data_IF_979146006387
#
_entry.id   IF_979146006387
#
_cell.length_a   1.000
_cell.length_b   1.000
_cell.length_c   1.000
_cell.angle_alpha   90.00
_cell.angle_beta   90.00
_cell.angle_gamma   90.00
#
_symmetry.space_group_name_H-M   'P 1'
#
loop_
_entity.id
_entity.type
_entity.pdbx_description
1 polymer ?
#
# COMPACT_ATOMS: atom_id res chain seq x y z
N UNK A 1 12.40 -20.89 -18.91
CA UNK A 1 12.45 -20.44 -17.28
C UNK A 1 12.75 -18.62 -17.52
N UNK A 2 13.31 -18.21 -18.62
CA UNK A 2 12.72 -16.44 -18.72
C UNK A 2 11.69 -16.31 -18.89
N UNK A 3 10.82 -16.65 -20.32
CA UNK A 3 9.05 -16.76 -20.22
C UNK A 3 8.33 -16.67 -18.72
N UNK A 4 8.43 -17.38 -18.09
CA UNK A 4 7.81 -17.41 -17.13
C UNK A 4 8.10 -16.30 -15.79
N UNK A 5 9.47 -15.94 -15.93
CA UNK A 5 10.20 -14.47 -14.66
C UNK A 5 9.56 -13.46 -15.44
N UNK A 6 9.58 -13.26 -17.04
CA UNK A 6 8.89 -12.21 -17.67
C UNK A 6 7.46 -12.19 -17.30
N UNK A 7 6.58 -13.27 -17.64
CA UNK A 7 5.01 -12.89 -16.84
C UNK A 7 5.13 -12.85 -15.49
N UNK A 8 6.00 -13.31 -14.36
CA UNK A 8 5.37 -13.20 -13.42
C UNK A 8 5.91 -11.54 -12.85
N UNK A 9 6.73 -10.94 -13.20
CA UNK A 9 6.87 -9.62 -13.29
C UNK A 9 6.21 -8.39 -14.00
N UNK A 10 5.70 -8.89 -14.61
CA UNK A 10 4.57 -8.05 -15.47
C UNK A 10 3.31 -8.07 -15.13
N UNK A 11 3.18 -9.57 -14.45
CA UNK A 11 1.83 -9.77 -13.15
C UNK A 11 1.88 -8.76 -12.06
N UNK A 12 3.13 -8.75 -11.52
CA UNK A 12 3.33 -8.00 -10.00
C UNK A 12 3.19 -6.63 -10.10
N UNK A 13 3.78 -5.99 -12.20
CA UNK A 13 3.58 -4.47 -12.00
C UNK A 13 2.67 -3.87 -12.51
N UNK A 14 1.49 -4.64 -12.73
CA UNK A 14 0.28 -4.59 -13.27
C UNK A 14 -0.68 -4.66 -11.83
N UNK A 15 -0.84 -5.85 -11.05
CA UNK A 15 -1.12 -5.68 -9.93
C UNK A 15 -0.94 -4.10 -9.21
N UNK A 16 0.46 -4.35 -8.94
CA UNK A 16 1.14 -3.45 -7.97
C UNK A 16 0.63 -1.82 -8.27
N UNK A 17 0.81 -1.57 -9.67
CA UNK A 17 0.37 -0.03 -10.36
C UNK A 17 -1.31 0.04 -10.09
N UNK A 18 -2.07 -1.40 -10.74
CA UNK A 18 -3.45 -0.93 -10.22
C UNK A 18 -3.66 -0.27 -8.65
N UNK A 19 -3.71 -1.05 -8.22
CA UNK A 19 -3.53 -1.64 -6.85
C UNK A 19 -2.88 0.00 -6.11
N UNK A 20 -1.75 0.59 -6.61
CA UNK A 20 -1.46 2.02 -6.28
C UNK A 20 -2.41 3.44 -6.61
N UNK A 21 -2.38 2.94 -7.78
CA UNK A 21 -3.31 3.80 -8.61
C UNK A 21 -4.24 4.03 -8.30
N UNK A 22 -5.20 2.75 -7.33
CA UNK A 22 -6.40 3.18 -6.64
C UNK A 22 -6.23 4.50 -5.14
N UNK A 23 -4.92 3.65 -4.66
CA UNK A 23 -5.07 4.39 -3.25
C UNK A 23 -4.62 5.25 -3.10
N UNK A 24 -3.75 5.62 -4.27
CA UNK A 24 -2.97 7.06 -4.70
C UNK A 24 -3.97 8.19 -4.95
N UNK A 25 -5.34 7.37 -6.01
CA UNK A 25 -6.34 8.52 -6.21
C UNK A 25 -7.20 8.79 -4.68
N UNK A 26 -6.97 7.70 -3.80
CA UNK A 26 -8.53 7.89 -2.63
C UNK A 26 -7.74 9.21 -1.81
N UNK A 27 -5.91 8.90 -1.59
CA UNK A 27 -5.13 10.37 -0.29
C UNK A 27 -5.07 11.21 -1.72
N UNK A 28 -4.94 11.47 -2.91
CA UNK A 28 -4.87 12.80 -3.76
C UNK A 28 -6.36 13.05 -3.19
N UNK A 29 -7.39 12.85 -3.73
CA UNK A 29 -8.24 13.37 -3.45
C UNK A 29 -8.92 14.07 -1.59
N UNK A 30 -8.48 13.22 -0.64
CA UNK A 30 -8.09 13.46 0.62
C UNK A 30 -7.34 14.92 0.81
N UNK A 31 -6.33 14.96 -0.20
CA UNK A 31 -5.37 16.29 -0.06
C UNK A 31 -6.15 17.56 -0.63
N UNK A 32 -6.74 17.07 -1.35
CA UNK A 32 -7.44 18.35 -2.37
C UNK A 32 -8.79 19.01 -1.53
N UNK A 33 -9.76 18.20 -0.84
CA UNK A 33 -10.95 18.60 -0.33
C UNK A 33 -10.92 19.78 0.86
N UNK A 34 -11.40 20.83 -0.03
CA UNK A 34 -11.93 22.02 0.56
C UNK A 34 -13.02 22.09 0.89
N UNK A 35 -13.37 22.56 2.35
CA UNK A 35 -14.58 22.74 3.06
C UNK A 35 -14.94 24.66 3.34
N UNK A 36 -15.50 25.01 2.47
CA UNK A 36 -15.91 26.45 2.56
C UNK A 36 -16.79 26.71 3.53
N UNK A 37 -17.68 25.62 3.89
CA UNK A 37 -18.98 25.64 4.91
C UNK A 37 -19.27 24.36 5.55
N UNK A 38 -19.24 24.35 6.69
CA UNK A 38 -18.95 23.08 7.55
C UNK A 38 -18.55 23.63 9.36
N UNK A 39 -19.25 22.73 9.77
CA UNK A 39 -19.42 23.05 11.12
C UNK A 39 -17.96 22.40 11.60
N UNK A 40 -17.41 22.78 12.99
CA UNK A 40 -15.94 22.50 13.52
C UNK A 40 -15.79 20.80 13.22
N UNK A 41 -17.16 19.75 13.55
CA UNK A 41 -16.50 17.98 13.18
C UNK A 41 -16.03 17.70 12.13
N UNK A 42 -16.89 18.34 11.32
CA UNK A 42 -16.39 18.08 9.71
C UNK A 42 -15.12 18.63 9.07
N UNK A 43 -14.68 20.01 9.57
CA UNK A 43 -13.46 20.09 9.49
C UNK A 43 -12.30 19.34 9.95
N UNK A 44 -12.74 18.98 11.52
CA UNK A 44 -11.74 18.07 11.94
C UNK A 44 -11.40 16.50 10.94
N UNK A 45 -12.51 16.41 10.38
CA UNK A 45 -12.77 15.34 9.83
C UNK A 45 -11.51 15.30 8.49
N UNK A 46 -11.69 15.63 7.78
CA UNK A 46 -11.36 16.60 6.97
C UNK A 46 -9.73 16.83 7.01
N UNK A 47 -9.31 17.13 8.00
CA UNK A 47 -7.75 17.60 8.49
C UNK A 47 -7.38 16.47 8.91
N UNK A 48 -7.85 15.65 9.35
CA UNK A 48 -7.55 14.17 9.97
C UNK A 48 -6.85 13.78 8.68
N UNK A 49 -8.41 13.41 7.67
CA UNK A 49 -7.59 12.59 6.53
C UNK A 49 -6.75 13.38 5.63
N UNK A 50 -6.30 14.44 5.41
CA UNK A 50 -5.42 15.42 4.94
C UNK A 50 -4.00 14.52 5.84
N UNK A 51 -3.76 14.75 6.79
CA UNK A 51 -3.08 14.51 7.70
C UNK A 51 -2.37 12.46 8.07
N UNK A 52 -3.11 12.10 7.75
CA UNK A 52 -3.52 11.07 6.66
C UNK A 52 -2.51 10.45 5.69
N UNK A 53 -3.14 11.50 5.44
CA UNK A 53 -2.33 11.51 3.38
C UNK A 53 -0.84 11.30 3.77
N UNK A 54 -0.56 12.66 4.18
CA UNK A 54 0.49 13.37 4.35
C UNK A 54 1.78 12.62 4.82
N UNK A 55 0.79 11.96 6.02
CA UNK A 55 2.01 10.88 6.63
C UNK A 55 2.30 9.77 5.90
N UNK A 56 1.71 8.93 4.72
CA UNK A 56 1.96 8.28 4.06
C UNK A 56 2.36 8.49 3.41
N UNK A 57 2.41 9.86 2.48
CA UNK A 57 3.26 10.10 0.74
C UNK A 57 4.50 9.89 1.93
N UNK A 58 4.91 11.10 2.82
CA UNK A 58 6.42 11.14 3.60
C UNK A 58 6.93 10.12 4.20
N UNK A 59 6.31 8.72 4.96
CA UNK A 59 6.75 7.88 4.97
C UNK A 59 7.52 6.87 3.93
N UNK A 60 6.54 6.45 2.82
CA UNK A 60 6.62 6.00 1.45
C UNK A 60 7.54 6.33 0.34
N UNK A 61 7.71 7.29 0.34
CA UNK A 61 8.97 8.24 -0.37
C UNK A 61 10.04 8.67 0.34
N UNK A 62 10.29 8.58 1.72
CA UNK A 62 11.13 8.92 2.19
C UNK A 62 12.10 7.59 2.84
N UNK A 63 11.07 6.16 2.71
CA UNK A 63 11.90 5.64 2.48
C UNK A 63 12.49 4.72 1.65
N UNK A 64 13.74 4.01 2.05
CA UNK A 64 14.05 3.34 0.35
C UNK A 64 13.58 2.16 0.41
N UNK A 65 12.89 1.80 -0.90
CA UNK A 65 12.15 0.62 -1.65
C UNK A 65 12.76 -0.44 -0.80
N UNK A 66 14.05 -0.62 -0.83
CA UNK A 66 14.45 -2.40 -0.30
C UNK A 66 14.29 -2.35 1.23
N UNK A 67 14.49 -1.47 1.73
CA UNK A 67 13.68 -1.52 3.38
C UNK A 67 12.16 -1.83 3.47
N UNK A 68 11.28 -0.86 2.72
CA UNK A 68 10.04 -1.46 2.27
C UNK A 68 9.63 -2.73 2.45
N UNK A 69 10.15 -3.33 1.18
CA UNK A 69 10.45 -5.15 1.02
C UNK A 69 10.59 -5.53 2.03
N UNK A 70 11.90 -5.22 2.75
CA UNK A 70 11.91 -5.76 4.32
C UNK A 70 11.13 -6.05 5.50
N UNK A 71 10.37 -4.46 5.58
CA UNK A 71 9.41 -4.16 6.60
C UNK A 71 8.15 -5.11 6.25
N UNK A 72 7.49 -5.13 4.98
CA UNK A 72 6.43 -5.93 4.55
C UNK A 72 6.78 -7.57 4.93
N UNK A 73 7.54 -7.96 4.42
CA UNK A 73 8.15 -9.53 4.48
C UNK A 73 8.18 -9.65 5.64
N UNK A 74 9.00 -9.30 6.71
CA UNK A 74 9.55 -9.67 7.79
C UNK A 74 8.64 -9.44 9.07
N UNK A 75 8.17 -7.92 9.04
CA UNK A 75 7.27 -7.44 9.91
C UNK A 75 5.30 -7.79 9.56
N UNK A 76 5.25 -6.71 8.43
CA UNK A 76 3.76 -7.28 8.15
C UNK A 76 3.20 -8.49 7.65
N UNK A 77 4.06 -8.95 6.62
CA UNK A 77 3.45 -10.57 6.49
C UNK A 77 3.39 -11.55 7.84
N UNK A 78 4.39 -11.28 8.37
CA UNK A 78 4.19 -12.18 9.55
C UNK A 78 2.93 -11.76 10.43
N UNK A 79 2.56 -10.37 10.93
CA UNK A 79 1.78 -10.07 11.53
C UNK A 79 0.14 -10.27 11.09
N UNK A 80 0.16 -10.21 9.73
CA UNK A 80 -0.88 -10.61 9.10
C UNK A 80 -1.35 -11.80 8.53
N UNK A 81 -0.36 -12.98 8.33
CA UNK A 81 -0.87 -13.94 8.08
C UNK A 81 0.45 -14.91 9.02
N UNK A 82 -0.07 -15.79 9.90
CA UNK A 82 0.47 -16.77 10.50
C UNK A 82 -0.04 -17.65 11.47
N UNK A 83 0.07 -19.29 10.87
CA UNK A 83 -0.57 -20.48 11.21
C UNK A 83 -1.15 -20.15 12.41
N UNK A 84 -0.53 -19.44 13.85
CA UNK A 84 -1.00 -19.26 15.19
C UNK A 84 -1.99 -18.72 15.14
N UNK A 85 -1.57 -17.20 15.07
CA UNK A 85 -2.14 -15.98 15.82
C UNK A 85 -1.95 -14.45 14.35
N UNK A 86 -2.40 -15.30 13.32
CA UNK A 86 -2.43 -14.10 12.32
C UNK A 86 -3.50 -13.54 12.15
N UNK A 87 -3.47 -11.72 12.01
CA UNK A 87 -4.45 -10.69 11.78
C UNK A 87 -5.66 -11.03 10.75
N UNK A 88 -5.22 -11.59 9.57
CA UNK A 88 -5.95 -11.66 8.88
C UNK A 88 -6.33 -13.34 8.63
N UNK A 89 -5.83 -14.35 8.26
CA UNK A 89 -5.52 -15.65 7.58
C UNK A 89 -4.16 -15.95 8.70
N UNK A 90 -5.04 -17.35 9.74
CA UNK A 90 -4.62 -18.35 10.31
C UNK A 90 -4.68 -19.59 10.21
N UNK A 91 -4.28 -20.47 10.87
CA UNK A 91 -4.18 -22.13 10.46
C UNK A 91 -3.59 -22.47 9.27
N UNK A 92 -3.79 -23.56 8.65
CA UNK A 92 -3.38 -24.39 7.31
C UNK A 92 -3.18 -23.46 6.15
N UNK A 93 -4.41 -22.65 6.00
CA UNK A 93 -4.32 -21.52 4.67
C UNK A 93 -2.55 -20.73 4.48
N UNK A 94 -2.77 -20.31 6.12
CA UNK A 94 -1.56 -19.15 6.62
C UNK A 94 -0.31 -20.31 6.27
N UNK A 95 -0.04 -21.73 6.64
CA UNK A 95 1.18 -22.30 6.28
C UNK A 95 1.51 -22.44 4.68
N UNK A 96 0.21 -22.69 3.95
CA UNK A 96 0.54 -22.51 2.80
C UNK A 96 0.72 -21.51 1.96
N UNK A 97 0.03 -20.58 2.13
CA UNK A 97 0.46 -18.86 1.60
C UNK A 97 1.74 -18.63 2.12
N UNK A 98 2.29 -18.57 3.20
CA UNK A 98 3.69 -18.88 3.59
C UNK A 98 4.77 -19.26 2.95
N UNK A 99 4.32 -20.35 2.38
CA UNK A 99 5.65 -21.63 1.61
C UNK A 99 5.67 -21.01 0.32
N UNK A 100 3.97 -20.90 -0.32
CA UNK A 100 3.99 -21.26 -1.79
C UNK A 100 3.90 -19.36 -2.28
N UNK A 101 3.92 -18.38 -1.62
CA UNK A 101 3.85 -17.04 -1.89
C UNK A 101 4.09 -15.98 -1.07
N UNK A 102 4.71 -16.10 -0.61
CA UNK A 102 5.11 -15.37 1.02
C UNK A 102 6.13 -14.35 0.52
N UNK A 103 7.00 -14.13 -0.19
CA UNK A 103 7.84 -13.35 -1.08
C UNK A 103 7.12 -12.58 -2.09
N UNK A 104 6.08 -13.04 -2.90
CA UNK A 104 5.03 -12.24 -3.92
C UNK A 104 4.31 -11.95 -3.44
N UNK A 105 3.36 -12.31 -2.15
CA UNK A 105 2.74 -11.06 -1.57
C UNK A 105 3.17 -10.21 -1.00
N UNK A 106 4.23 -10.23 -0.24
CA UNK A 106 5.06 -9.14 0.30
C UNK A 106 5.70 -8.35 -0.50
N UNK A 107 6.12 -8.75 -1.69
CA UNK A 107 6.48 -7.93 -2.91
C UNK A 107 5.18 -6.92 -3.28
N UNK A 108 4.31 -7.67 -3.78
CA UNK A 108 3.13 -7.03 -4.52
C UNK A 108 2.60 -5.72 -3.21
N UNK A 109 2.47 -6.29 -2.08
CA UNK A 109 2.32 -5.21 -1.25
C UNK A 109 3.16 -4.13 -0.90
N UNK A 110 3.86 -4.28 -1.06
CA UNK A 110 5.22 -3.74 -0.70
C UNK A 110 5.36 -2.28 -1.97
N UNK A 111 5.40 -2.69 -2.87
CA UNK A 111 4.98 -2.00 -4.37
C UNK A 111 4.00 -1.04 -4.43
N UNK A 112 2.43 -1.96 -4.27
CA UNK A 112 1.30 -1.22 -4.61
C UNK A 112 1.20 -0.06 -3.49
N UNK A 113 2.06 -0.36 -1.98
CA UNK A 113 2.33 1.21 -1.14
C UNK A 113 3.21 2.44 -1.32
N UNK A 114 4.08 1.30 -2.21
CA UNK A 114 5.11 2.45 -2.93
C UNK A 114 4.44 3.70 -3.86
N UNK A 115 4.25 2.71 -4.49
CA UNK A 115 3.42 3.12 -6.06
C UNK A 115 2.59 4.20 -5.82
N UNK A 116 1.24 3.58 -5.12
CA UNK A 116 0.60 4.80 -4.48
C UNK A 116 0.88 5.87 -3.62
N UNK A 117 2.06 5.99 -3.22
CA UNK A 117 2.49 7.14 -2.69
C UNK A 117 2.99 8.46 -3.79
N UNK A 118 3.66 7.74 -4.53
CA UNK A 118 4.33 8.49 -5.62
C UNK A 118 3.17 9.07 -6.43
N UNK A 119 2.12 8.27 -6.97
CA UNK A 119 0.62 8.66 -7.54
C UNK A 119 -0.06 9.78 -7.02
N UNK A 120 0.01 9.32 -5.66
CA UNK A 120 -0.98 10.55 -4.60
C UNK A 120 -0.22 12.07 -5.27
N UNK A 121 1.13 12.02 -5.02
CA UNK A 121 1.29 13.09 -5.32
C UNK A 121 1.12 13.74 -7.06
N UNK A 122 1.45 13.01 -7.51
CA UNK A 122 1.40 13.07 -9.07
C UNK A 122 -0.26 13.58 -9.53
N UNK A 123 -1.22 13.09 -9.10
CA UNK A 123 -3.09 13.39 -8.98
C UNK A 123 -2.86 14.85 -8.35
N UNK A 124 -2.49 15.31 -6.87
CA UNK A 124 -2.19 15.93 -6.34
C UNK A 124 -2.09 17.19 -7.38
N UNK A 125 -0.84 16.83 -7.75
CA UNK A 125 -0.04 18.07 -8.92
C UNK A 125 -1.12 18.11 -9.85
N UNK A 126 -1.87 17.44 -10.75
CA UNK A 126 -2.50 17.43 -11.54
C UNK A 126 -3.85 18.01 -11.76
N UNK A 127 -4.64 17.81 -10.17
CA UNK A 127 -6.02 18.09 -9.98
C UNK A 127 -5.86 19.48 -8.98
#
# INVERSE_FOLDING_TARGET
MFYYGALTTLGVTLISTFMGTLLGLIFALARIIRIEKGGLPMRAFVWSLRQISLLYVTIFRGTPLFVQIFIWYFVWFPLLINPADGLIISGDLAVELRRSYGALIAGILALSVNSGAYITEIFRAGI
#
